data_IF_702224809667
#
_entry.id   IF_702224809667
#
_cell.length_a   1.000
_cell.length_b   1.000
_cell.length_c   1.000
_cell.angle_alpha   90.00
_cell.angle_beta   90.00
_cell.angle_gamma   90.00
#
_symmetry.space_group_name_H-M   'P 1'
#
loop_
_entity.id
_entity.type
_entity.pdbx_description
1 polymer ?
2 non-polymer ?
3 non-polymer ?
4 water ?
#
# COMPACT_ATOMS: atom_id res chain seq x y z
N UNK A 5 -15.66 20.49 10.23
CA UNK A 5 -15.58 19.82 8.90
C UNK A 5 -15.14 18.36 9.04
N UNK A 6 -15.61 17.51 8.14
CA UNK A 6 -15.26 16.09 8.17
C UNK A 6 -13.88 15.79 7.59
N UNK A 7 -13.12 15.00 8.33
CA UNK A 7 -11.76 14.61 7.93
C UNK A 7 -11.82 13.31 7.13
N UNK A 8 -10.67 12.90 6.60
CA UNK A 8 -10.59 11.66 5.84
C UNK A 8 -11.11 10.52 6.72
N UNK A 9 -10.77 10.59 8.00
CA UNK A 9 -11.18 9.59 8.98
C UNK A 9 -12.71 9.52 9.07
N UNK A 10 -13.33 10.69 9.16
CA UNK A 10 -14.78 10.79 9.25
C UNK A 10 -15.44 10.08 8.08
N UNK A 11 -14.97 10.36 6.88
CA UNK A 11 -15.52 9.74 5.69
C UNK A 11 -15.23 8.25 5.65
N UNK A 12 -14.01 7.87 6.01
CA UNK A 12 -13.63 6.47 6.00
C UNK A 12 -14.46 5.62 6.96
N UNK A 13 -14.66 6.10 8.19
CA UNK A 13 -15.45 5.39 9.20
C UNK A 13 -16.90 5.30 8.74
N UNK A 14 -17.38 6.39 8.17
CA UNK A 14 -18.74 6.47 7.66
C UNK A 14 -18.93 5.34 6.63
N UNK A 15 -18.03 5.31 5.65
CA UNK A 15 -18.04 4.31 4.60
C UNK A 15 -17.95 2.87 5.13
N UNK A 16 -17.00 2.62 6.02
CA UNK A 16 -16.82 1.27 6.56
C UNK A 16 -17.89 0.80 7.53
N UNK A 17 -18.45 1.73 8.31
CA UNK A 17 -19.50 1.37 9.27
C UNK A 17 -20.79 0.97 8.57
N UNK A 18 -20.87 1.26 7.28
CA UNK A 18 -22.05 0.88 6.51
C UNK A 18 -21.76 -0.45 5.80
N UNK A 19 -20.63 -0.49 5.10
CA UNK A 19 -20.28 -1.66 4.33
C UNK A 19 -19.81 -2.92 5.04
N UNK A 20 -19.06 -2.78 6.13
CA UNK A 20 -18.59 -3.95 6.85
C UNK A 20 -19.76 -4.75 7.41
N UNK A 21 -20.71 -4.08 8.09
CA UNK A 21 -21.86 -4.81 8.64
C UNK A 21 -22.64 -5.50 7.51
N UNK A 22 -22.73 -4.84 6.37
CA UNK A 22 -23.43 -5.40 5.22
C UNK A 22 -22.70 -6.64 4.69
N UNK A 23 -21.38 -6.67 4.83
CA UNK A 23 -20.61 -7.83 4.40
C UNK A 23 -20.89 -8.99 5.37
N UNK A 24 -20.92 -8.70 6.67
CA UNK A 24 -21.17 -9.73 7.68
C UNK A 24 -22.60 -10.28 7.58
N UNK A 25 -23.54 -9.45 7.13
CA UNK A 25 -24.91 -9.90 6.97
C UNK A 25 -25.00 -11.01 5.92
N UNK A 26 -23.95 -11.17 5.13
CA UNK A 26 -23.92 -12.18 4.08
C UNK A 26 -23.54 -13.58 4.61
N UNK A 27 -22.95 -13.62 5.80
CA UNK A 27 -22.56 -14.88 6.38
C UNK A 27 -21.27 -15.45 5.83
N UNK A 28 -20.63 -14.71 4.92
CA UNK A 28 -19.38 -15.16 4.31
C UNK A 28 -18.29 -15.44 5.33
N UNK A 29 -17.72 -16.64 5.26
CA UNK A 29 -16.65 -17.02 6.19
C UNK A 29 -15.26 -16.66 5.67
N UNK A 30 -15.15 -16.42 4.37
CA UNK A 30 -13.86 -16.04 3.79
C UNK A 30 -13.45 -14.66 4.32
N UNK A 31 -12.17 -14.32 4.26
CA UNK A 31 -11.75 -13.00 4.76
C UNK A 31 -12.32 -11.85 3.92
N UNK A 32 -12.44 -10.68 4.54
CA UNK A 32 -12.88 -9.49 3.84
C UNK A 32 -11.62 -8.65 3.88
N UNK A 33 -11.11 -8.25 2.72
CA UNK A 33 -9.92 -7.40 2.70
C UNK A 33 -10.29 -5.93 2.64
N UNK A 34 -9.43 -5.10 3.22
CA UNK A 34 -9.63 -3.67 3.20
C UNK A 34 -8.29 -3.05 2.79
N UNK A 35 -8.27 -2.51 1.57
CA UNK A 35 -7.08 -1.90 1.00
C UNK A 35 -7.06 -0.39 1.13
N UNK A 36 -5.92 0.14 1.59
CA UNK A 36 -5.74 1.57 1.69
C UNK A 36 -4.63 1.91 0.71
N UNK A 37 -4.90 2.89 -0.15
CA UNK A 37 -3.95 3.32 -1.17
C UNK A 37 -3.88 4.84 -1.24
N UNK A 38 -2.67 5.37 -1.30
CA UNK A 38 -2.51 6.81 -1.38
C UNK A 38 -1.06 7.20 -1.55
N UNK A 39 -0.78 8.36 -2.16
CA UNK A 39 0.62 8.75 -2.34
C UNK A 39 1.35 8.86 -1.02
N UNK A 40 2.66 8.73 -1.06
CA UNK A 40 3.48 8.86 0.15
C UNK A 40 3.25 10.28 0.71
N UNK A 41 2.96 10.37 2.00
CA UNK A 41 2.72 11.66 2.61
C UNK A 41 1.24 12.04 2.68
N UNK A 42 0.39 11.25 2.05
CA UNK A 42 -1.04 11.54 2.07
C UNK A 42 -1.69 11.30 3.43
N UNK A 43 -1.03 10.50 4.27
CA UNK A 43 -1.57 10.21 5.58
C UNK A 43 -2.36 8.91 5.63
N UNK A 44 -2.41 8.20 4.50
CA UNK A 44 -3.14 6.93 4.40
C UNK A 44 -2.68 5.90 5.43
N UNK A 45 -1.39 5.94 5.77
CA UNK A 45 -0.87 5.00 6.75
C UNK A 45 -1.50 5.22 8.12
N UNK A 46 -1.51 6.47 8.55
CA UNK A 46 -2.11 6.80 9.84
C UNK A 46 -3.61 6.45 9.82
N UNK A 47 -4.28 6.78 8.71
CA UNK A 47 -5.71 6.48 8.60
C UNK A 47 -6.02 4.98 8.72
N UNK A 48 -5.21 4.16 8.06
CA UNK A 48 -5.41 2.70 8.10
C UNK A 48 -5.22 2.18 9.52
N UNK A 49 -4.23 2.72 10.23
CA UNK A 49 -3.98 2.32 11.61
C UNK A 49 -5.17 2.69 12.50
N UNK A 50 -5.73 3.88 12.28
CA UNK A 50 -6.88 4.32 13.05
C UNK A 50 -8.06 3.37 12.83
N UNK A 51 -8.24 2.94 11.58
CA UNK A 51 -9.34 2.05 11.25
C UNK A 51 -9.12 0.70 11.95
N UNK A 52 -7.87 0.23 11.93
CA UNK A 52 -7.52 -1.03 12.59
C UNK A 52 -8.03 -0.95 14.02
N UNK A 53 -7.61 0.08 14.75
CA UNK A 53 -8.04 0.25 16.12
C UNK A 53 -9.55 0.35 16.25
N UNK A 54 -10.16 1.11 15.35
CA UNK A 54 -11.60 1.30 15.33
C UNK A 54 -12.31 -0.07 15.30
N UNK A 55 -11.88 -0.94 14.40
CA UNK A 55 -12.46 -2.27 14.24
C UNK A 55 -12.14 -3.20 15.42
N UNK A 56 -10.94 -3.04 15.97
CA UNK A 56 -10.50 -3.83 17.11
C UNK A 56 -11.39 -3.51 18.30
N UNK A 57 -11.80 -2.26 18.40
CA UNK A 57 -12.65 -1.82 19.50
C UNK A 57 -14.10 -2.20 19.24
N UNK A 58 -14.55 -2.06 18.00
CA UNK A 58 -15.93 -2.39 17.67
C UNK A 58 -16.22 -3.88 17.76
N UNK A 59 -15.43 -4.69 17.07
CA UNK A 59 -15.65 -6.13 17.04
C UNK A 59 -14.81 -6.93 18.04
N UNK A 60 -13.77 -6.30 18.58
CA UNK A 60 -12.92 -6.95 19.54
C UNK A 60 -12.82 -8.47 19.44
N UNK A 61 -13.47 -9.15 20.38
CA UNK A 61 -13.42 -10.60 20.42
C UNK A 61 -14.35 -11.43 19.55
N UNK A 62 -15.22 -10.79 18.77
CA UNK A 62 -16.13 -11.54 17.92
C UNK A 62 -15.60 -11.74 16.51
N UNK A 63 -14.51 -11.06 16.20
CA UNK A 63 -13.90 -11.15 14.86
C UNK A 63 -12.37 -11.06 14.93
N UNK A 64 -11.69 -11.76 14.02
CA UNK A 64 -10.23 -11.72 13.96
C UNK A 64 -9.81 -10.64 12.97
N UNK A 65 -9.13 -9.61 13.46
CA UNK A 65 -8.69 -8.50 12.62
C UNK A 65 -7.18 -8.49 12.38
N UNK A 66 -6.79 -8.49 11.11
CA UNK A 66 -5.37 -8.45 10.77
C UNK A 66 -4.98 -7.15 10.10
N UNK A 67 -3.72 -6.76 10.24
CA UNK A 67 -3.24 -5.52 9.64
C UNK A 67 -1.81 -5.69 9.16
N UNK A 68 -1.51 -5.06 8.04
CA UNK A 68 -0.16 -5.10 7.50
C UNK A 68 0.08 -3.99 6.49
N UNK A 69 1.31 -3.52 6.44
CA UNK A 69 1.71 -2.53 5.45
C UNK A 69 2.40 -3.40 4.43
N UNK A 70 2.25 -3.10 3.15
CA UNK A 70 2.92 -3.91 2.15
C UNK A 70 4.43 -3.93 2.41
N UNK A 71 4.97 -2.87 3.00
CA UNK A 71 6.41 -2.83 3.27
C UNK A 71 6.87 -3.81 4.34
N UNK A 72 5.91 -4.37 5.08
CA UNK A 72 6.22 -5.37 6.09
C UNK A 72 6.83 -6.56 5.36
N UNK A 73 6.53 -6.66 4.06
CA UNK A 73 7.02 -7.76 3.23
C UNK A 73 8.23 -7.46 2.37
N UNK A 74 8.99 -6.43 2.73
CA UNK A 74 10.21 -6.11 1.96
C UNK A 74 11.13 -7.33 1.96
N UNK A 75 11.97 -7.42 0.94
CA UNK A 75 12.92 -8.52 0.83
C UNK A 75 13.89 -8.43 2.02
N UNK A 76 14.51 -9.55 2.38
CA UNK A 76 15.49 -9.52 3.45
C UNK A 76 16.63 -8.67 2.91
N UNK A 77 17.37 -8.02 3.80
CA UNK A 77 18.47 -7.17 3.34
C UNK A 77 19.34 -7.93 2.35
N UNK A 78 19.56 -9.21 2.62
CA UNK A 78 20.36 -10.06 1.76
C UNK A 78 19.76 -10.26 0.38
N UNK A 79 18.46 -10.51 0.32
CA UNK A 79 17.80 -10.72 -0.96
C UNK A 79 17.76 -9.44 -1.77
N UNK A 80 17.67 -8.30 -1.10
CA UNK A 80 17.64 -7.03 -1.81
C UNK A 80 19.01 -6.83 -2.46
N UNK A 81 20.06 -7.24 -1.77
CA UNK A 81 21.41 -7.12 -2.32
C UNK A 81 21.49 -7.97 -3.58
N UNK A 82 20.87 -9.14 -3.53
CA UNK A 82 20.84 -10.06 -4.66
C UNK A 82 20.06 -9.39 -5.79
N UNK A 83 18.98 -8.71 -5.44
CA UNK A 83 18.15 -8.02 -6.41
C UNK A 83 18.93 -6.86 -7.05
N UNK A 84 19.77 -6.20 -6.25
CA UNK A 84 20.55 -5.06 -6.74
C UNK A 84 21.39 -5.45 -7.95
N UNK A 85 22.14 -6.54 -7.82
CA UNK A 85 23.00 -7.03 -8.89
C UNK A 85 22.20 -7.60 -10.05
N UNK A 86 21.20 -8.42 -9.75
CA UNK A 86 20.36 -9.03 -10.78
C UNK A 86 19.90 -7.96 -11.76
N UNK A 87 19.56 -6.79 -11.24
CA UNK A 87 19.13 -5.68 -12.08
C UNK A 87 20.10 -4.52 -11.88
N UNK A 88 21.38 -4.85 -11.97
CA UNK A 88 22.47 -3.90 -11.77
C UNK A 88 22.34 -2.56 -12.52
N UNK A 89 21.69 -2.58 -13.68
CA UNK A 89 21.56 -1.35 -14.46
C UNK A 89 20.24 -0.62 -14.31
N UNK A 90 19.36 -1.15 -13.46
CA UNK A 90 18.07 -0.51 -13.23
C UNK A 90 18.21 0.27 -11.92
N UNK A 91 18.30 1.60 -12.03
CA UNK A 91 18.46 2.42 -10.84
C UNK A 91 17.24 2.44 -9.92
N UNK A 92 16.06 2.18 -10.48
CA UNK A 92 14.84 2.17 -9.68
C UNK A 92 14.73 0.94 -8.77
N UNK A 93 15.48 -0.11 -9.10
CA UNK A 93 15.43 -1.33 -8.30
C UNK A 93 16.56 -1.46 -7.29
N UNK A 94 17.46 -0.50 -7.31
CA UNK A 94 18.59 -0.51 -6.38
C UNK A 94 18.05 -0.06 -5.02
N UNK A 95 18.09 -0.97 -4.05
CA UNK A 95 17.59 -0.66 -2.72
C UNK A 95 16.09 -0.85 -2.63
N UNK A 96 15.61 -1.12 -1.41
CA UNK A 96 14.19 -1.32 -1.17
C UNK A 96 13.41 -0.10 -1.67
N UNK A 97 12.14 -0.31 -2.01
CA UNK A 97 11.33 0.80 -2.48
C UNK A 97 10.21 0.48 -3.45
N UNK A 98 10.55 0.40 -4.73
CA UNK A 98 9.57 0.16 -5.77
C UNK A 98 9.06 -1.28 -5.87
N UNK A 99 7.96 -1.48 -6.63
CA UNK A 99 7.41 -2.82 -6.80
C UNK A 99 8.55 -3.70 -7.31
N UNK A 100 8.69 -4.90 -6.73
CA UNK A 100 9.77 -5.77 -7.14
C UNK A 100 10.76 -5.94 -6.00
N UNK A 101 10.65 -5.06 -5.01
CA UNK A 101 11.53 -5.11 -3.84
C UNK A 101 10.86 -5.79 -2.66
N UNK A 102 9.75 -6.47 -2.92
CA UNK A 102 9.05 -7.20 -1.86
C UNK A 102 9.15 -8.71 -2.05
N UNK A 103 9.02 -9.44 -0.96
CA UNK A 103 9.11 -10.89 -0.99
C UNK A 103 7.75 -11.49 -1.36
N UNK A 104 7.55 -11.72 -2.66
CA UNK A 104 6.28 -12.27 -3.16
C UNK A 104 6.02 -13.70 -2.74
N UNK A 105 7.08 -14.51 -2.68
CA UNK A 105 6.92 -15.91 -2.30
C UNK A 105 6.33 -15.96 -0.90
N UNK A 106 6.85 -15.12 -0.03
CA UNK A 106 6.40 -15.06 1.35
C UNK A 106 4.96 -14.55 1.41
N UNK A 107 4.62 -13.60 0.56
CA UNK A 107 3.26 -13.05 0.55
C UNK A 107 2.29 -14.10 0.04
N UNK A 108 2.72 -14.82 -0.98
CA UNK A 108 1.94 -15.89 -1.57
C UNK A 108 1.58 -16.91 -0.48
N UNK A 109 2.58 -17.32 0.29
CA UNK A 109 2.35 -18.30 1.36
C UNK A 109 1.35 -17.81 2.40
N UNK A 110 1.54 -16.59 2.86
CA UNK A 110 0.65 -16.00 3.86
C UNK A 110 -0.81 -16.01 3.35
N UNK A 111 -1.01 -15.57 2.11
CA UNK A 111 -2.34 -15.55 1.52
C UNK A 111 -2.90 -16.97 1.50
N UNK A 112 -2.05 -17.92 1.09
CA UNK A 112 -2.44 -19.32 1.03
C UNK A 112 -2.94 -19.79 2.37
N UNK A 113 -2.14 -19.54 3.41
CA UNK A 113 -2.50 -19.93 4.76
C UNK A 113 -3.81 -19.29 5.20
N UNK A 114 -3.98 -18.00 4.90
CA UNK A 114 -5.19 -17.30 5.26
C UNK A 114 -6.43 -17.89 4.61
N UNK A 115 -6.37 -18.16 3.30
CA UNK A 115 -7.51 -18.76 2.63
C UNK A 115 -7.55 -20.27 2.81
N UNK A 116 -6.76 -20.78 3.75
CA UNK A 116 -6.69 -22.21 4.02
C UNK A 116 -7.58 -22.59 5.20
N UNK A 123 -2.35 -23.48 11.28
CA UNK A 123 -2.46 -23.67 12.72
C UNK A 123 -3.58 -22.79 13.29
N UNK A 124 -3.32 -22.19 14.46
CA UNK A 124 -4.29 -21.33 15.12
C UNK A 124 -3.90 -19.88 14.83
N UNK A 125 -2.72 -19.72 14.23
CA UNK A 125 -2.21 -18.40 13.88
C UNK A 125 -1.37 -18.49 12.62
N UNK A 126 -1.27 -17.38 11.90
CA UNK A 126 -0.47 -17.28 10.70
C UNK A 126 0.56 -16.22 11.04
N UNK A 127 1.80 -16.42 10.61
CA UNK A 127 2.85 -15.45 10.91
C UNK A 127 3.15 -14.54 9.74
N UNK A 128 3.12 -13.25 10.01
CA UNK A 128 3.43 -12.24 9.00
C UNK A 128 4.72 -11.54 9.39
N UNK A 129 5.54 -11.15 8.40
CA UNK A 129 6.81 -10.49 8.69
C UNK A 129 6.69 -9.05 9.15
N UNK A 130 7.78 -8.58 9.75
CA UNK A 130 7.90 -7.20 10.22
C UNK A 130 9.26 -6.74 9.71
N UNK A 131 9.37 -5.46 9.38
CA UNK A 131 10.62 -4.96 8.86
C UNK A 131 11.25 -3.94 9.79
N UNK A 132 12.57 -3.77 9.67
CA UNK A 132 13.31 -2.83 10.48
C UNK A 132 14.19 -2.03 9.53
N UNK A 133 13.79 -0.79 9.25
CA UNK A 133 14.51 0.10 8.34
C UNK A 133 15.82 0.69 8.88
N UNK A 134 16.01 0.65 10.19
CA UNK A 134 17.21 1.20 10.80
C UNK A 134 18.42 0.29 10.60
N UNK A 135 18.14 -0.97 10.32
CA UNK A 135 19.20 -1.96 10.11
C UNK A 135 20.19 -1.56 9.02
N UNK A 136 21.36 -2.20 9.05
CA UNK A 136 22.43 -1.94 8.09
C UNK A 136 22.57 -0.48 7.67
N UNK A 137 22.78 0.39 8.65
CA UNK A 137 22.94 1.81 8.37
C UNK A 137 21.81 2.36 7.49
N UNK A 138 20.57 2.01 7.82
CA UNK A 138 19.45 2.52 7.06
C UNK A 138 19.00 1.74 5.84
N UNK A 139 19.73 0.68 5.46
CA UNK A 139 19.34 -0.10 4.30
C UNK A 139 18.16 -1.01 4.67
N UNK A 140 18.06 -1.33 5.95
CA UNK A 140 16.96 -2.16 6.42
C UNK A 140 17.11 -3.66 6.28
N UNK A 141 16.32 -4.39 7.07
CA UNK A 141 16.33 -5.85 7.07
C UNK A 141 15.06 -6.36 7.76
N UNK A 142 14.72 -7.61 7.54
CA UNK A 142 13.54 -8.20 8.16
C UNK A 142 13.79 -8.49 9.64
N UNK A 143 12.77 -8.30 10.47
CA UNK A 143 12.90 -8.57 11.91
C UNK A 143 13.01 -10.07 12.14
N UNK A 144 13.72 -10.48 13.20
CA UNK A 144 13.89 -11.90 13.52
C UNK A 144 12.55 -12.50 13.92
N UNK A 145 11.60 -11.63 14.23
CA UNK A 145 10.27 -12.05 14.64
C UNK A 145 9.21 -11.09 14.12
N UNK A 146 8.20 -11.65 13.45
CA UNK A 146 7.13 -10.83 12.90
C UNK A 146 5.94 -10.73 13.82
N UNK A 147 4.75 -10.91 13.26
CA UNK A 147 3.51 -10.82 14.04
C UNK A 147 2.68 -12.07 13.79
N UNK A 148 1.78 -12.38 14.71
CA UNK A 148 0.90 -13.53 14.57
C UNK A 148 -0.56 -13.12 14.58
N UNK A 149 -1.32 -13.63 13.63
CA UNK A 149 -2.74 -13.31 13.55
C UNK A 149 -3.57 -14.58 13.71
N UNK A 150 -4.66 -14.47 14.48
CA UNK A 150 -5.54 -15.61 14.72
C UNK A 150 -6.33 -16.04 13.49
N UNK A 151 -6.30 -17.34 13.20
CA UNK A 151 -7.04 -17.90 12.09
C UNK A 151 -8.34 -18.52 12.59
N UNK A 152 -9.43 -18.42 11.80
CA UNK A 152 -9.46 -17.76 10.49
C UNK A 152 -9.48 -16.24 10.61
N UNK A 153 -9.04 -15.54 9.57
CA UNK A 153 -9.04 -14.08 9.59
C UNK A 153 -10.35 -13.58 9.02
N UNK A 154 -11.02 -12.70 9.77
CA UNK A 154 -12.28 -12.13 9.34
C UNK A 154 -12.11 -10.86 8.51
N UNK A 155 -11.22 -9.98 8.95
CA UNK A 155 -10.95 -8.73 8.23
C UNK A 155 -9.46 -8.53 8.14
N UNK A 156 -8.95 -8.32 6.94
CA UNK A 156 -7.53 -8.09 6.77
C UNK A 156 -7.27 -6.74 6.10
N UNK A 157 -6.58 -5.89 6.82
CA UNK A 157 -6.25 -4.56 6.36
C UNK A 157 -4.83 -4.51 5.81
N UNK A 158 -4.72 -4.13 4.54
CA UNK A 158 -3.41 -4.01 3.90
C UNK A 158 -3.32 -2.58 3.33
N UNK A 159 -2.14 -1.97 3.45
CA UNK A 159 -1.97 -0.60 2.96
C UNK A 159 -0.61 -0.38 2.31
N UNK A 160 -0.62 0.46 1.26
CA UNK A 160 0.59 0.78 0.52
C UNK A 160 0.32 1.97 -0.40
N UNK A 161 1.40 2.61 -0.86
CA UNK A 161 1.27 3.77 -1.74
C UNK A 161 0.95 3.39 -3.19
N UNK A 162 1.14 2.12 -3.54
CA UNK A 162 0.87 1.68 -4.91
C UNK A 162 -0.18 0.54 -5.03
N UNK A 163 -0.91 0.29 -3.96
CA UNK A 163 -1.92 -0.76 -4.01
C UNK A 163 -3.02 -0.38 -5.01
N UNK A 164 -3.33 -1.29 -5.92
CA UNK A 164 -4.36 -1.01 -6.89
C UNK A 164 -3.82 -0.69 -8.28
N UNK A 165 -2.54 -0.30 -8.36
CA UNK A 165 -1.93 0.01 -9.65
C UNK A 165 -1.88 -1.29 -10.45
N UNK A 166 -2.13 -1.18 -11.75
CA UNK A 166 -2.11 -2.36 -12.61
C UNK A 166 -1.09 -2.23 -13.73
N UNK A 167 -0.37 -3.34 -14.01
CA UNK A 167 0.64 -3.36 -15.07
C UNK A 167 0.11 -3.07 -16.45
N UNK A 168 0.94 -2.41 -17.25
CA UNK A 168 0.59 -2.12 -18.63
C UNK A 168 0.73 -3.47 -19.29
N UNK A 169 -0.30 -3.91 -20.02
CA UNK A 169 -0.25 -5.23 -20.63
C UNK A 169 -0.01 -5.23 -22.12
N UNK A 170 -0.59 -4.26 -22.81
CA UNK A 170 -0.47 -4.20 -24.26
C UNK A 170 0.29 -2.99 -24.76
N UNK A 171 0.97 -3.16 -25.90
CA UNK A 171 1.73 -2.09 -26.52
C UNK A 171 2.71 -1.40 -25.59
N UNK A 172 3.36 -2.16 -24.72
CA UNK A 172 4.30 -1.59 -23.77
C UNK A 172 5.53 -0.92 -24.37
N UNK A 173 5.68 -1.01 -25.69
CA UNK A 173 6.83 -0.38 -26.35
C UNK A 173 6.44 0.92 -27.03
N UNK A 174 5.16 1.27 -26.94
CA UNK A 174 4.66 2.50 -27.54
C UNK A 174 4.40 3.56 -26.47
N UNK A 175 4.24 3.11 -25.22
CA UNK A 175 4.00 4.03 -24.11
C UNK A 175 5.29 4.74 -23.71
N UNK A 176 5.32 6.05 -23.91
CA UNK A 176 6.50 6.86 -23.61
C UNK A 176 6.92 6.81 -22.13
N UNK A 177 5.93 6.78 -21.24
CA UNK A 177 6.20 6.72 -19.80
C UNK A 177 6.80 5.37 -19.41
N UNK A 178 6.42 4.33 -20.16
CA UNK A 178 6.91 3.00 -19.89
C UNK A 178 8.18 2.72 -20.65
N UNK A 179 9.31 3.10 -20.07
CA UNK A 179 10.59 2.87 -20.70
C UNK A 179 11.68 2.69 -19.66
N UNK A 180 12.89 2.45 -20.13
CA UNK A 180 14.02 2.27 -19.25
C UNK A 180 13.78 1.36 -18.07
N UNK A 181 14.11 1.87 -16.88
CA UNK A 181 13.97 1.09 -15.66
C UNK A 181 12.53 0.73 -15.31
N UNK A 182 11.56 1.46 -15.87
CA UNK A 182 10.16 1.19 -15.56
C UNK A 182 9.66 -0.08 -16.20
N UNK A 183 10.35 -0.55 -17.22
CA UNK A 183 9.94 -1.77 -17.91
C UNK A 183 9.89 -2.95 -16.95
N UNK A 184 10.94 -3.12 -16.15
CA UNK A 184 10.99 -4.21 -15.20
C UNK A 184 10.03 -3.95 -14.03
N UNK A 185 9.93 -2.70 -13.60
CA UNK A 185 9.04 -2.38 -12.50
C UNK A 185 7.63 -2.81 -12.85
N UNK A 186 7.20 -2.44 -14.06
CA UNK A 186 5.88 -2.78 -14.58
C UNK A 186 5.67 -4.30 -14.55
N UNK A 187 6.71 -5.06 -14.90
CA UNK A 187 6.60 -6.52 -14.90
C UNK A 187 6.44 -7.02 -13.48
N UNK A 188 7.20 -6.40 -12.58
CA UNK A 188 7.17 -6.74 -11.16
C UNK A 188 5.80 -6.42 -10.53
N UNK A 189 5.20 -5.31 -10.94
CA UNK A 189 3.90 -4.92 -10.40
C UNK A 189 2.86 -6.03 -10.59
N UNK A 190 3.03 -6.82 -11.64
CA UNK A 190 2.11 -7.90 -11.96
C UNK A 190 1.84 -8.84 -10.78
N UNK A 191 2.91 -9.29 -10.12
CA UNK A 191 2.77 -10.22 -9.00
C UNK A 191 1.86 -9.74 -7.86
N UNK A 192 1.82 -8.44 -7.62
CA UNK A 192 0.99 -7.91 -6.56
C UNK A 192 -0.46 -7.88 -7.02
N UNK A 193 -0.69 -7.31 -8.19
CA UNK A 193 -2.02 -7.22 -8.78
C UNK A 193 -2.67 -8.59 -8.91
N UNK A 194 -1.93 -9.54 -9.48
CA UNK A 194 -2.43 -10.90 -9.69
C UNK A 194 -2.80 -11.59 -8.39
N UNK A 195 -1.97 -11.37 -7.38
CA UNK A 195 -2.15 -11.96 -6.07
C UNK A 195 -3.21 -11.26 -5.20
N UNK A 196 -3.41 -9.97 -5.44
CA UNK A 196 -4.34 -9.19 -4.62
C UNK A 196 -5.59 -8.57 -5.24
N UNK A 197 -5.50 -7.30 -5.67
CA UNK A 197 -6.68 -6.61 -6.21
C UNK A 197 -7.24 -7.10 -7.54
N UNK A 198 -6.54 -8.03 -8.19
CA UNK A 198 -7.02 -8.60 -9.45
C UNK A 198 -7.27 -10.10 -9.20
N UNK A 199 -7.07 -10.52 -7.96
CA UNK A 199 -7.29 -11.91 -7.59
C UNK A 199 -8.81 -12.06 -7.34
N UNK A 200 -9.47 -12.89 -8.16
CA UNK A 200 -10.92 -13.18 -8.10
C UNK A 200 -11.43 -13.73 -6.78
N UNK A 201 -10.56 -14.37 -6.02
CA UNK A 201 -10.95 -14.93 -4.74
C UNK A 201 -10.93 -13.87 -3.63
N UNK A 202 -10.34 -12.71 -3.90
CA UNK A 202 -10.28 -11.67 -2.90
C UNK A 202 -11.45 -10.69 -2.92
N UNK A 203 -12.19 -10.65 -1.81
CA UNK A 203 -13.33 -9.75 -1.67
C UNK A 203 -12.89 -8.61 -0.79
N UNK A 204 -13.14 -7.38 -1.26
CA UNK A 204 -12.63 -6.22 -0.54
C UNK A 204 -13.35 -4.88 -0.69
N UNK A 205 -12.99 -3.99 0.22
CA UNK A 205 -13.47 -2.62 0.23
C UNK A 205 -12.20 -1.81 0.03
N UNK A 206 -12.29 -0.73 -0.75
CA UNK A 206 -11.12 0.07 -1.01
C UNK A 206 -11.23 1.50 -0.56
N UNK A 207 -10.12 2.03 -0.05
CA UNK A 207 -10.04 3.41 0.40
C UNK A 207 -8.94 4.04 -0.44
N UNK A 208 -9.32 4.96 -1.31
CA UNK A 208 -8.35 5.60 -2.19
C UNK A 208 -8.19 7.08 -1.91
N UNK A 209 -6.93 7.47 -1.75
CA UNK A 209 -6.56 8.86 -1.49
C UNK A 209 -5.88 9.40 -2.74
N UNK A 210 -6.41 10.49 -3.29
CA UNK A 210 -5.75 11.12 -4.41
C UNK A 210 -5.63 12.61 -4.06
N UNK A 211 -4.88 13.37 -4.84
CA UNK A 211 -4.71 14.79 -4.54
C UNK A 211 -4.85 15.64 -5.80
N UNK A 212 -4.96 16.95 -5.64
CA UNK A 212 -5.12 17.87 -6.78
C UNK A 212 -3.83 18.04 -7.58
N UNK A 213 -2.70 17.84 -6.94
CA UNK A 213 -1.42 17.96 -7.64
C UNK A 213 -0.46 16.91 -7.10
N UNK A 214 0.03 16.05 -7.99
CA UNK A 214 0.94 14.99 -7.57
C UNK A 214 2.29 15.49 -7.06
N UNK A 215 2.66 16.72 -7.42
CA UNK A 215 3.92 17.26 -6.96
C UNK A 215 3.83 17.62 -5.48
N UNK A 216 2.65 17.40 -4.90
CA UNK A 216 2.46 17.66 -3.48
C UNK A 216 3.34 16.68 -2.73
N UNK A 217 3.62 15.55 -3.37
CA UNK A 217 4.46 14.52 -2.78
C UNK A 217 5.84 15.06 -2.42
N UNK A 218 6.43 15.87 -3.30
CA UNK A 218 7.75 16.44 -3.02
C UNK A 218 7.62 17.28 -1.76
N UNK A 219 6.63 18.17 -1.77
CA UNK A 219 6.39 19.03 -0.63
C UNK A 219 6.27 18.27 0.67
N UNK A 220 5.39 17.28 0.71
CA UNK A 220 5.19 16.49 1.92
C UNK A 220 6.45 15.81 2.44
N UNK A 221 7.32 15.36 1.54
CA UNK A 221 8.54 14.70 2.00
C UNK A 221 9.61 15.73 2.41
N UNK A 222 9.58 16.91 1.79
CA UNK A 222 10.53 17.96 2.12
C UNK A 222 10.25 18.42 3.55
N UNK A 223 8.97 18.48 3.89
CA UNK A 223 8.56 18.89 5.21
C UNK A 223 9.06 17.88 6.23
N UNK A 224 8.71 16.62 6.02
CA UNK A 224 9.09 15.53 6.91
C UNK A 224 10.60 15.52 7.22
N UNK A 225 11.41 15.65 6.18
CA UNK A 225 12.87 15.63 6.34
C UNK A 225 13.43 16.84 7.08
N UNK A 226 12.82 18.02 6.87
CA UNK A 226 13.27 19.23 7.53
C UNK A 226 13.07 19.11 9.04
N UNK A 227 11.99 18.44 9.43
CA UNK A 227 11.68 18.25 10.84
C UNK A 227 12.67 17.28 11.48
N UNK A 228 13.06 16.24 10.74
CA UNK A 228 14.01 15.27 11.25
C UNK A 228 15.36 15.95 11.50
N UNK A 229 15.79 16.75 10.53
CA UNK A 229 17.06 17.46 10.64
C UNK A 229 17.07 18.41 11.84
N UNK A 230 16.01 19.21 11.98
CA UNK A 230 15.93 20.17 13.09
C UNK A 230 15.93 19.45 14.43
N UNK A 231 15.68 18.14 14.41
CA UNK A 231 15.66 17.37 15.63
C UNK A 231 16.96 16.61 15.94
N UNK A 232 17.56 15.99 14.93
CA UNK A 232 18.79 15.22 15.15
C UNK A 232 19.92 15.56 14.18
N UNK A 233 19.75 16.62 13.40
CA UNK A 233 20.78 17.04 12.46
C UNK A 233 21.23 15.99 11.47
N UNK A 234 20.29 15.18 10.99
CA UNK A 234 20.59 14.14 10.01
C UNK A 234 19.39 13.91 9.11
N UNK A 235 19.67 13.74 7.82
CA UNK A 235 18.61 13.52 6.84
C UNK A 235 19.11 13.85 5.45
N UNK A 236 18.24 13.76 4.46
CA UNK A 236 18.64 14.05 3.08
C UNK A 236 18.61 15.55 2.81
N UNK A 237 19.45 15.99 1.89
CA UNK A 237 19.47 17.39 1.50
C UNK A 237 18.25 17.50 0.58
N UNK A 238 17.77 18.71 0.34
CA UNK A 238 16.62 18.87 -0.53
C UNK A 238 16.87 18.18 -1.86
N UNK A 239 18.10 18.30 -2.36
CA UNK A 239 18.46 17.67 -3.62
C UNK A 239 18.25 16.16 -3.54
N UNK A 240 18.63 15.58 -2.40
CA UNK A 240 18.48 14.14 -2.20
C UNK A 240 17.02 13.76 -2.05
N UNK A 241 16.26 14.61 -1.38
CA UNK A 241 14.84 14.35 -1.19
C UNK A 241 14.19 14.32 -2.57
N UNK A 242 14.66 15.19 -3.46
CA UNK A 242 14.12 15.22 -4.82
C UNK A 242 14.50 13.95 -5.53
N UNK A 243 15.74 13.51 -5.32
CA UNK A 243 16.23 12.31 -5.95
C UNK A 243 15.44 11.11 -5.42
N UNK A 244 15.10 11.16 -4.14
CA UNK A 244 14.34 10.09 -3.52
C UNK A 244 12.96 10.00 -4.16
N UNK A 245 12.23 11.11 -4.15
CA UNK A 245 10.88 11.16 -4.72
C UNK A 245 10.87 10.86 -6.22
N UNK A 246 11.88 11.32 -6.94
CA UNK A 246 11.97 11.08 -8.37
C UNK A 246 11.89 9.59 -8.69
N UNK A 247 12.30 8.76 -7.73
CA UNK A 247 12.26 7.31 -7.91
C UNK A 247 10.82 6.80 -8.01
N UNK A 248 9.88 7.51 -7.38
CA UNK A 248 8.49 7.09 -7.38
C UNK A 248 7.60 7.78 -8.42
N UNK A 249 7.97 9.00 -8.81
CA UNK A 249 7.21 9.75 -9.79
C UNK A 249 6.85 9.03 -11.10
N UNK A 250 7.78 8.22 -11.64
CA UNK A 250 7.44 7.52 -12.89
C UNK A 250 6.22 6.62 -12.69
N UNK A 251 6.20 5.89 -11.58
CA UNK A 251 5.08 5.01 -11.26
C UNK A 251 3.78 5.80 -11.16
N UNK A 252 3.83 6.93 -10.45
CA UNK A 252 2.66 7.78 -10.29
C UNK A 252 2.12 8.21 -11.64
N UNK A 253 3.00 8.75 -12.48
CA UNK A 253 2.62 9.22 -13.80
C UNK A 253 2.04 8.12 -14.68
N UNK A 254 2.57 6.91 -14.54
CA UNK A 254 2.08 5.79 -15.35
C UNK A 254 0.75 5.17 -14.89
N UNK A 255 0.62 4.89 -13.59
CA UNK A 255 -0.57 4.21 -13.07
C UNK A 255 -1.64 4.95 -12.29
N UNK A 256 -1.29 6.04 -11.62
CA UNK A 256 -2.25 6.74 -10.78
C UNK A 256 -3.59 7.10 -11.42
N UNK A 257 -3.56 7.58 -12.66
CA UNK A 257 -4.79 7.97 -13.34
C UNK A 257 -5.78 6.82 -13.54
N UNK A 258 -5.37 5.77 -14.25
CA UNK A 258 -6.27 4.62 -14.48
C UNK A 258 -6.78 4.07 -13.15
N UNK A 259 -5.84 3.87 -12.22
CA UNK A 259 -6.20 3.34 -10.91
C UNK A 259 -7.28 4.16 -10.21
N UNK A 260 -7.02 5.43 -9.99
CA UNK A 260 -7.99 6.28 -9.29
C UNK A 260 -9.30 6.44 -10.04
N UNK A 261 -9.24 6.67 -11.35
CA UNK A 261 -10.44 6.89 -12.16
C UNK A 261 -11.31 5.64 -12.25
N UNK A 262 -10.67 4.48 -12.28
CA UNK A 262 -11.38 3.20 -12.37
C UNK A 262 -12.25 2.91 -11.15
N UNK A 263 -11.88 3.45 -10.00
CA UNK A 263 -12.65 3.24 -8.78
C UNK A 263 -12.91 1.75 -8.52
N UNK A 264 -11.87 0.94 -8.56
CA UNK A 264 -12.08 -0.47 -8.36
C UNK A 264 -11.01 -1.16 -7.51
N UNK A 265 -10.36 -0.42 -6.63
CA UNK A 265 -9.37 -1.03 -5.75
C UNK A 265 -10.13 -2.09 -4.95
N UNK A 266 -11.36 -1.75 -4.57
CA UNK A 266 -12.20 -2.68 -3.83
C UNK A 266 -13.12 -3.44 -4.77
N UNK A 267 -13.25 -4.74 -4.57
CA UNK A 267 -14.12 -5.54 -5.42
C UNK A 267 -15.60 -5.33 -5.09
N UNK A 268 -15.91 -4.98 -3.85
CA UNK A 268 -17.30 -4.75 -3.46
C UNK A 268 -17.67 -3.28 -3.58
N UNK A 269 -16.85 -2.41 -3.00
CA UNK A 269 -17.11 -0.97 -3.06
C UNK A 269 -15.79 -0.25 -2.82
N UNK A 270 -15.73 1.00 -3.29
CA UNK A 270 -14.53 1.81 -3.12
C UNK A 270 -14.88 3.25 -2.78
N UNK A 271 -14.15 3.78 -1.80
CA UNK A 271 -14.32 5.16 -1.38
C UNK A 271 -13.09 5.93 -1.88
N UNK A 272 -13.31 6.97 -2.68
CA UNK A 272 -12.20 7.78 -3.18
C UNK A 272 -12.27 9.16 -2.54
N UNK A 273 -11.13 9.60 -1.99
CA UNK A 273 -11.04 10.89 -1.33
C UNK A 273 -9.99 11.75 -1.99
N UNK A 274 -10.39 12.96 -2.38
CA UNK A 274 -9.46 13.88 -3.00
C UNK A 274 -9.01 14.87 -1.93
N UNK A 275 -7.70 14.97 -1.70
CA UNK A 275 -7.19 15.88 -0.69
C UNK A 275 -6.17 16.85 -1.24
N UNK A 276 -6.06 18.01 -0.60
CA UNK A 276 -5.13 19.05 -1.02
C UNK A 276 -3.84 19.05 -0.20
N UNK A 277 -2.94 19.98 -0.51
CA UNK A 277 -1.66 20.10 0.18
C UNK A 277 -1.79 19.96 1.70
N UNK A 278 -2.81 20.57 2.28
CA UNK A 278 -3.02 20.49 3.73
C UNK A 278 -3.78 19.24 4.15
N UNK A 279 -3.83 18.26 3.25
CA UNK A 279 -4.55 17.01 3.52
C UNK A 279 -6.03 17.29 3.74
N UNK A 280 -6.52 18.38 3.17
CA UNK A 280 -7.93 18.74 3.29
C UNK A 280 -8.74 18.12 2.14
N UNK A 281 -9.90 17.56 2.47
CA UNK A 281 -10.77 16.92 1.49
C UNK A 281 -11.58 17.93 0.67
N UNK A 282 -11.43 17.88 -0.65
CA UNK A 282 -12.17 18.78 -1.52
C UNK A 282 -13.28 18.02 -2.26
N UNK A 283 -13.17 16.70 -2.32
CA UNK A 283 -14.19 15.87 -2.98
C UNK A 283 -14.18 14.43 -2.51
N UNK A 284 -15.36 13.80 -2.58
CA UNK A 284 -15.53 12.43 -2.17
C UNK A 284 -16.43 11.68 -3.16
N UNK A 285 -16.19 10.38 -3.29
CA UNK A 285 -17.00 9.56 -4.17
C UNK A 285 -16.97 8.09 -3.75
N UNK A 286 -18.15 7.48 -3.70
CA UNK A 286 -18.28 6.08 -3.31
C UNK A 286 -18.87 5.29 -4.47
N UNK A 287 -18.09 4.36 -4.99
CA UNK A 287 -18.56 3.53 -6.09
C UNK A 287 -18.82 2.13 -5.56
N UNK A 288 -20.04 1.64 -5.75
CA UNK A 288 -20.38 0.30 -5.31
C UNK A 288 -20.61 -0.56 -6.56
N UNK A 289 -19.55 -1.24 -7.00
CA UNK A 289 -19.57 -2.07 -8.20
C UNK A 289 -20.89 -2.76 -8.58
N UNK A 290 -21.53 -2.19 -9.59
CA UNK A 290 -22.81 -2.66 -10.12
C UNK A 290 -22.62 -3.86 -11.06
#
# INVERSE_FOLDING_TARGET
>A
MCDKSKTVLDYTIEFLDKYIPEWFETGNKCPLFIFFSGPQGSGKSFTSIQIYNHLMEKYGGEKSIGYASIDDFYLTHEDQLKLNEQFKNNKLLQGRGLPGTHDMKLLQEVLNTIFNNNEHPDQDTVVLPKYDKSQFKGEGDRCPTGQKIKLPVDIFILEGWFLGFNPILQGIENNDLLTGDMVDVNAKLFFYSDLLWRNPEIKSLGIVFTTDNINNVYGWRLQQEHELISKVGKGMTDEQVHAFVDRYMPSYKLYLNDFVRSESLGSIATLTLGIDSNRNVYSTKTRCIE
#
